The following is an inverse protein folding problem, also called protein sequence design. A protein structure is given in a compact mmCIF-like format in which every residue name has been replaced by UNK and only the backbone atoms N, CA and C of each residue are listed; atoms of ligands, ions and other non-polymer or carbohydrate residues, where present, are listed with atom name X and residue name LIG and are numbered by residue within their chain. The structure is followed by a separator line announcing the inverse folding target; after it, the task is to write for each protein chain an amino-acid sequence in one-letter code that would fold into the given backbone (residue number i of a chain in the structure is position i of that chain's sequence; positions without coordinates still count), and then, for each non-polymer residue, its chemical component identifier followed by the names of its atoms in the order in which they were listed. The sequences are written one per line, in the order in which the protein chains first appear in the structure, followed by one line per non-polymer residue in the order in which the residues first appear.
data_IF_555435821120
#
_entry.id   IF_555435821120
#
_cell.length_a   1.000
_cell.length_b   1.000
_cell.length_c   1.000
_cell.angle_alpha   90.00
_cell.angle_beta   90.00
_cell.angle_gamma   90.00
#
_symmetry.space_group_name_H-M   'P 1'
#
loop_
_entity.id
_entity.type
_entity.pdbx_description
1 polymer ?
#
# COMPACT_ATOMS: atom_id res chain seq x y z
N UNK A 1 35.72 9.43 -44.19
CA UNK A 1 36.63 7.95 -43.79
C UNK A 1 35.86 8.11 -42.07
N UNK A 2 35.23 7.55 -41.69
CA UNK A 2 34.03 6.41 -42.13
C UNK A 2 33.73 6.09 -40.56
N UNK A 3 31.85 6.31 -40.85
CA UNK A 3 30.95 5.33 -40.43
C UNK A 3 31.14 4.13 -39.47
N UNK A 4 30.46 4.33 -38.22
CA UNK A 4 29.07 3.56 -38.04
C UNK A 4 28.74 4.00 -36.74
N UNK A 5 27.00 4.08 -36.49
CA UNK A 5 26.41 3.31 -36.99
C UNK A 5 25.30 4.40 -36.35
N UNK A 6 23.86 4.85 -36.74
CA UNK A 6 22.64 5.05 -36.06
C UNK A 6 22.11 3.69 -36.16
N UNK A 7 21.94 3.62 -34.68
CA UNK A 7 21.34 2.31 -33.85
C UNK A 7 19.63 3.01 -33.35
N UNK A 8 18.37 2.38 -34.43
CA UNK A 8 17.42 3.26 -34.04
C UNK A 8 17.40 3.43 -32.50
N UNK A 9 16.41 4.73 -31.98
CA UNK A 9 16.02 4.88 -30.85
C UNK A 9 15.65 4.16 -29.90
N UNK A 10 16.46 3.46 -29.09
CA UNK A 10 16.24 2.34 -28.01
C UNK A 10 16.37 3.50 -26.52
N UNK A 11 15.10 2.79 -25.93
CA UNK A 11 14.75 3.97 -24.63
C UNK A 11 15.64 3.78 -23.96
N UNK A 12 16.45 5.21 -23.29
CA UNK A 12 17.33 4.94 -22.19
C UNK A 12 16.52 4.64 -20.64
N UNK A 13 16.23 3.81 -20.25
CA UNK A 13 15.96 3.24 -18.93
C UNK A 13 17.25 3.80 -18.23
N UNK A 14 16.83 4.75 -16.96
CA UNK A 14 17.62 4.85 -15.96
C UNK A 14 17.26 4.30 -14.58
N UNK A 15 16.05 3.55 -14.71
CA UNK A 15 15.45 3.02 -13.33
C UNK A 15 14.65 1.77 -13.69
N UNK A 16 14.43 0.50 -13.11
CA UNK A 16 13.87 -0.47 -12.55
C UNK A 16 12.61 -0.24 -11.56
N UNK A 17 11.71 -0.56 -11.52
CA UNK A 17 10.81 -0.66 -10.69
C UNK A 17 9.98 -1.56 -10.41
N UNK A 18 10.17 -2.54 -8.86
CA UNK A 18 9.61 -3.50 -8.88
C UNK A 18 8.07 -3.31 -8.57
N UNK A 19 6.96 -4.09 -8.71
CA UNK A 19 5.79 -3.45 -8.62
C UNK A 19 4.84 -4.96 -8.03
N UNK A 20 5.40 -5.63 -7.35
CA UNK A 20 4.90 -7.11 -7.25
C UNK A 20 3.74 -7.19 -6.04
N UNK A 21 2.31 -7.33 -6.28
CA UNK A 21 1.27 -6.37 -5.59
C UNK A 21 0.48 -7.96 -4.22
N UNK A 22 1.19 -8.68 -3.40
CA UNK A 22 1.98 -8.36 -2.50
C UNK A 22 2.35 -9.78 -2.49
N UNK A 23 3.83 -9.81 -2.12
CA UNK A 23 4.76 -11.22 -1.73
C UNK A 23 4.01 -11.38 -0.54
N UNK A 24 3.65 -12.71 -0.28
CA UNK A 24 3.30 -13.73 0.76
C UNK A 24 1.64 -13.42 0.72
N UNK A 25 0.68 -12.48 -0.60
CA UNK A 25 -0.44 -12.32 -0.28
C UNK A 25 -1.29 -12.55 -1.66
N UNK A 26 -2.91 -12.49 -1.27
CA UNK A 26 -3.51 -13.03 -3.08
C UNK A 26 -3.03 -13.94 -3.61
N UNK A 27 -2.77 -15.18 -2.73
CA UNK A 27 -2.09 -16.57 -3.62
C UNK A 27 -0.98 -16.52 -3.62
N UNK A 28 -0.06 -15.73 -3.38
CA UNK A 28 1.24 -15.78 -3.41
C UNK A 28 1.94 -16.57 -2.21
N UNK A 29 2.88 -17.77 -2.68
CA UNK A 29 3.06 -18.39 -1.26
C UNK A 29 4.22 -17.36 -0.53
N UNK A 30 4.02 -18.09 0.50
CA UNK A 30 4.83 -17.42 2.12
C UNK A 30 6.28 -17.41 1.79
N UNK A 31 6.83 -18.20 0.76
CA UNK A 31 8.05 -18.36 0.26
C UNK A 31 8.85 -17.21 -0.26
N UNK A 32 7.64 -16.34 -0.95
CA UNK A 32 7.94 -15.32 -1.94
C UNK A 32 8.30 -13.91 -0.97
N UNK A 33 8.24 -13.82 0.26
CA UNK A 33 8.25 -12.80 1.12
C UNK A 33 10.08 -12.89 1.34
N UNK A 34 10.64 -14.11 1.29
CA UNK A 34 11.93 -14.35 1.01
C UNK A 34 12.96 -14.01 -0.26
N UNK A 35 11.65 -14.44 -1.21
CA UNK A 35 12.27 -14.35 -2.87
C UNK A 35 12.27 -13.26 -3.00
N UNK A 36 11.45 -12.25 -2.95
CA UNK A 36 11.40 -11.05 -3.03
C UNK A 36 12.74 -9.95 -2.53
N UNK A 37 13.44 -10.68 -0.97
CA UNK A 37 14.20 -10.14 -0.75
C UNK A 37 15.78 -10.22 -1.36
N UNK A 38 15.92 -11.69 -2.32
CA UNK A 38 16.91 -11.61 -3.01
C UNK A 38 16.78 -11.13 -4.05
N UNK A 39 15.44 -11.77 -4.66
CA UNK A 39 15.56 -10.60 -5.90
C UNK A 39 15.87 -9.06 -5.99
N UNK A 40 15.60 -8.05 -5.00
CA UNK A 40 16.37 -7.01 -4.85
C UNK A 40 17.56 -6.91 -3.94
N UNK A 41 18.04 -7.76 -3.45
CA UNK A 41 19.68 -7.70 -3.37
C UNK A 41 20.47 -8.31 -4.77
N UNK A 42 20.34 -9.63 -5.75
CA UNK A 42 20.48 -9.93 -6.85
C UNK A 42 21.05 -9.02 -7.64
N UNK A 43 19.55 -8.08 -7.84
CA UNK A 43 19.36 -6.81 -9.12
C UNK A 43 20.29 -6.01 -9.07
N UNK A 44 20.76 -4.95 -7.89
CA UNK A 44 21.61 -4.17 -8.31
C UNK A 44 22.98 -4.59 -8.04
N UNK A 45 23.10 -5.70 -7.86
CA UNK A 45 24.66 -6.31 -8.20
C UNK A 45 24.77 -6.19 -9.74
N UNK A 46 23.59 -7.17 -10.08
CA UNK A 46 23.80 -7.82 -11.75
C UNK A 46 24.11 -5.85 -12.76
N UNK A 47 23.52 -5.05 -12.05
CA UNK A 47 23.62 -4.02 -12.91
C UNK A 47 24.79 -3.24 -12.53
N UNK A 48 24.93 -3.13 -11.50
CA UNK A 48 26.52 -2.91 -11.34
C UNK A 48 27.61 -3.66 -11.65
N UNK A 49 27.77 -4.72 -12.36
CA UNK A 49 28.24 -5.64 -13.20
C UNK A 49 28.22 -4.90 -14.68
N UNK A 50 27.07 -4.76 -15.31
CA UNK A 50 26.96 -4.30 -16.50
C UNK A 50 27.16 -2.83 -16.56
N UNK A 51 27.16 -2.58 -15.75
CA UNK A 51 27.50 -0.78 -15.38
C UNK A 51 28.82 -0.75 -15.89
N UNK A 52 30.05 -1.46 -15.00
CA UNK A 52 31.39 -1.61 -15.20
C UNK A 52 31.76 -2.19 -16.67
N UNK A 53 31.25 -2.87 -17.42
CA UNK A 53 31.13 -3.59 -18.73
C UNK A 53 31.09 -2.54 -19.65
N UNK A 54 29.79 -1.85 -19.57
CA UNK A 54 29.44 -0.52 -20.28
C UNK A 54 29.74 0.48 -20.25
N UNK A 55 30.20 1.09 -19.47
CA UNK A 55 31.09 2.17 -18.85
C UNK A 55 29.76 3.38 -18.90
N UNK A 56 29.09 2.78 -18.20
CA UNK A 56 27.97 3.81 -17.68
C UNK A 56 27.28 3.63 -16.45
N UNK A 57 26.47 4.88 -16.49
CA UNK A 57 25.63 4.76 -14.96
C UNK A 57 25.19 3.53 -14.41
N UNK A 58 25.49 2.90 -13.59
CA UNK A 58 23.98 1.85 -12.63
C UNK A 58 22.93 2.65 -13.21
N UNK A 59 22.19 1.85 -13.38
CA UNK A 59 20.42 1.29 -13.36
C UNK A 59 19.89 1.25 -11.69
N UNK A 60 19.19 2.38 -11.43
CA UNK A 60 18.91 2.19 -10.11
C UNK A 60 18.07 1.17 -9.60
N UNK A 61 17.70 0.55 -8.50
CA UNK A 61 16.47 -0.53 -8.59
C UNK A 61 15.52 0.16 -7.35
N UNK A 62 14.39 0.60 -7.59
CA UNK A 62 13.42 0.68 -7.02
C UNK A 62 12.33 -0.56 -6.46
N UNK A 63 11.58 -0.51 -5.69
CA UNK A 63 10.11 -1.10 -5.62
C UNK A 63 8.96 -0.15 -4.98
N UNK A 64 7.70 -0.61 -5.67
CA UNK A 64 6.17 0.07 -5.32
C UNK A 64 6.01 -1.16 -4.06
N UNK A 65 5.70 -0.84 -2.92
CA UNK A 65 5.71 -1.15 -1.61
C UNK A 65 4.57 -1.03 -0.87
N UNK A 66 3.81 -1.92 -0.23
CA UNK A 66 2.09 -1.82 0.37
C UNK A 66 2.43 -0.88 1.74
N UNK A 67 1.26 -0.05 1.79
CA UNK A 67 1.50 1.14 3.11
C UNK A 67 0.72 0.07 3.97
N UNK A 68 -0.19 -1.09 3.70
CA UNK A 68 -0.71 -1.52 4.72
C UNK A 68 -0.37 -2.92 5.54
N UNK A 69 -0.15 -2.87 6.78
CA UNK A 69 0.79 -3.02 7.60
C UNK A 69 1.08 -4.75 7.99
N UNK A 70 -0.38 -5.56 7.45
CA UNK A 70 -0.49 -6.92 7.22
C UNK A 70 0.10 -7.00 5.80
N UNK A 71 0.01 -6.86 4.72
CA UNK A 71 0.71 -6.76 3.78
C UNK A 71 2.18 -6.64 3.88
N UNK A 72 2.33 -5.61 4.78
CA UNK A 72 4.32 -5.18 4.79
C UNK A 72 4.62 -5.99 5.84
N UNK A 73 4.24 -6.69 6.98
CA UNK A 73 4.45 -7.98 7.60
C UNK A 73 4.39 -9.40 7.29
N UNK A 74 3.64 -9.79 5.90
CA UNK A 74 3.39 -10.65 5.04
C UNK A 74 4.76 -10.50 3.97
N UNK A 75 4.92 -9.38 3.41
CA UNK A 75 5.47 -9.41 2.15
C UNK A 75 7.16 -8.77 2.37
N UNK A 76 7.50 -8.33 3.27
CA UNK A 76 9.18 -7.61 3.42
C UNK A 76 9.79 -7.98 4.12
N UNK A 77 11.01 -8.29 3.97
CA UNK A 77 12.12 -8.59 5.11
C UNK A 77 12.94 -6.84 5.30
N UNK A 78 12.27 -5.76 5.53
CA UNK A 78 12.01 -4.46 5.67
C UNK A 78 13.86 -3.69 6.10
N UNK A 79 14.42 -4.41 6.56
CA UNK A 79 16.24 -4.10 7.56
C UNK A 79 17.06 -5.01 5.68
N UNK A 80 16.15 -5.68 4.84
CA UNK A 80 17.28 -6.07 4.02
C UNK A 80 16.85 -5.99 2.64
N UNK A 81 16.09 -5.20 2.59
CA UNK A 81 15.51 -4.32 1.20
C UNK A 81 17.09 -3.55 1.12
N UNK A 82 17.40 -3.92 0.04
CA UNK A 82 18.60 -3.46 -0.73
C UNK A 82 18.30 -2.56 -2.15
N UNK A 83 17.73 -1.85 -1.65
CA UNK A 83 16.76 -0.68 -2.90
C UNK A 83 17.30 0.87 -2.53
N UNK A 84 17.44 1.41 -4.12
CA UNK A 84 17.91 2.71 -4.24
C UNK A 84 16.87 3.70 -3.31
N UNK A 85 15.89 3.24 -3.62
CA UNK A 85 14.03 4.22 -3.14
C UNK A 85 13.36 3.00 -3.17
N UNK A 86 12.52 3.57 -2.11
CA UNK A 86 10.89 2.58 -1.75
C UNK A 86 9.81 3.54 -1.75
N UNK A 87 9.15 3.13 -2.55
CA UNK A 87 7.85 4.08 -3.05
C UNK A 87 6.65 3.14 -2.10
N UNK A 88 6.07 3.74 -1.17
CA UNK A 88 5.71 3.22 -0.36
C UNK A 88 3.93 3.65 -1.14
N UNK A 89 3.31 2.16 -1.23
CA UNK A 89 1.76 2.90 -2.12
C UNK A 89 0.79 2.96 -1.02
N UNK A 90 0.92 5.02 -0.52
CA UNK A 90 -0.32 5.29 0.86
C UNK A 90 -1.54 5.99 0.43
N UNK A 91 -2.15 5.12 -0.59
CA UNK A 91 -2.97 5.00 -1.40
C UNK A 91 -4.37 3.53 -1.78
N UNK A 92 -5.40 3.89 -2.23
CA UNK A 92 -6.40 2.74 -2.21
C UNK A 92 -6.81 2.27 -0.82
N UNK A 93 -6.65 3.24 0.24
CA UNK A 93 -6.38 2.84 1.71
C UNK A 93 -8.19 2.27 1.94
N UNK A 94 -8.83 3.42 1.22
CA UNK A 94 -10.72 3.13 1.70
C UNK A 94 -10.80 3.21 -0.26
N UNK A 95 -11.96 2.16 -0.03
CA UNK A 95 -12.62 2.27 -1.75
C UNK A 95 -14.19 1.40 -1.37
N UNK A 96 -14.76 1.33 -2.27
CA UNK A 96 -16.17 0.58 -2.45
C UNK A 96 -16.21 -0.96 -1.91
N UNK A 97 -15.62 -1.51 -1.77
CA UNK A 97 -15.61 -3.05 -1.65
C UNK A 97 -15.64 -3.11 0.34
N UNK A 98 -15.75 -2.06 1.17
CA UNK A 98 -15.41 -2.01 2.24
C UNK A 98 -17.20 -1.63 2.55
N UNK A 99 -18.08 -0.92 2.12
CA UNK A 99 -19.56 -0.83 2.05
C UNK A 99 -19.77 0.15 3.31
N UNK A 100 -18.50 1.64 3.27
CA UNK A 100 -18.47 2.42 3.66
C UNK A 100 -17.57 3.62 2.74
N UNK A 101 -18.16 4.59 3.00
CA UNK A 101 -17.26 5.60 2.43
C UNK A 101 -15.94 5.85 3.26
N UNK A 102 -14.75 6.13 2.47
CA UNK A 102 -13.31 6.66 3.22
C UNK A 102 -12.92 7.46 2.14
N UNK A 103 -11.61 7.86 2.95
CA UNK A 103 -10.59 8.62 2.06
C UNK A 103 -9.28 7.73 1.35
N UNK A 104 -8.97 8.34 0.20
CA UNK A 104 -8.64 7.15 -0.65
C UNK A 104 -6.85 6.75 0.37
N UNK A 105 -6.59 8.70 0.62
CA UNK A 105 -5.02 8.44 0.84
C UNK A 105 -5.08 9.43 2.33
N UNK A 106 -5.47 8.70 3.76
CA UNK A 106 -5.64 9.63 4.70
C UNK A 106 -4.22 10.25 5.38
N UNK A 107 -3.79 11.25 5.42
CA UNK A 107 -2.14 11.35 5.91
C UNK A 107 -2.32 10.97 7.37
N UNK A 108 -3.09 11.84 8.33
CA UNK A 108 -3.42 11.44 9.46
C UNK A 108 -4.76 11.48 9.83
N UNK A 109 -5.02 10.88 11.42
CA UNK A 109 -6.64 10.20 11.68
C UNK A 109 -7.43 11.77 12.20
N UNK A 110 -8.08 11.44 11.44
CA UNK A 110 -9.53 12.74 11.76
C UNK A 110 -9.30 13.19 13.36
N UNK A 111 -9.37 14.54 13.81
CA UNK A 111 -9.19 15.28 14.46
C UNK A 111 -10.02 14.59 15.88
N UNK A 112 -11.44 14.37 15.85
CA UNK A 112 -12.13 13.69 16.58
C UNK A 112 -11.84 12.48 17.18
N UNK A 113 -10.73 11.72 16.43
CA UNK A 113 -10.37 10.31 17.00
C UNK A 113 -10.79 9.28 16.71
N UNK A 114 -12.23 9.40 16.24
CA UNK A 114 -13.83 8.54 16.09
C UNK A 114 -13.73 7.92 14.82
N UNK A 115 -13.42 8.45 14.00
CA UNK A 115 -13.51 8.43 11.96
C UNK A 115 -13.69 6.70 12.30
N UNK A 116 -12.88 5.95 11.86
CA UNK A 116 -13.00 4.48 11.88
C UNK A 116 -13.17 3.58 13.35
N UNK A 117 -13.51 4.06 14.03
CA UNK A 117 -14.85 3.88 15.14
C UNK A 117 -15.87 3.34 15.05
N UNK A 118 -16.07 4.73 14.20
CA UNK A 118 -17.60 4.28 13.65
C UNK A 118 -17.76 3.75 12.49
N UNK A 119 -16.63 3.23 11.89
CA UNK A 119 -17.31 2.23 11.11
C UNK A 119 -16.94 0.82 11.22
N UNK A 120 -15.84 0.82 12.35
CA UNK A 120 -16.06 -0.78 13.21
C UNK A 120 -17.62 -1.70 13.48
N UNK A 121 -18.42 -0.76 14.20
CA UNK A 121 -19.82 -0.99 13.83
C UNK A 121 -20.44 -1.73 12.90
N UNK A 122 -20.06 -1.39 11.74
CA UNK A 122 -20.78 -1.82 10.44
C UNK A 122 -20.13 -2.74 9.84
N UNK A 123 -18.94 -3.56 10.55
CA UNK A 123 -18.40 -5.05 10.01
C UNK A 123 -19.02 -5.93 10.73
N UNK A 124 -19.43 -7.36 10.02
CA UNK A 124 -20.60 -8.21 10.81
C UNK A 124 -19.50 -8.61 11.54
N UNK A 125 -18.64 -9.00 11.66
CA UNK A 125 -17.57 -9.47 12.68
C UNK A 125 -17.65 -8.72 13.92
N UNK A 126 -17.47 -7.62 13.71
CA UNK A 126 -17.68 -6.50 15.17
C UNK A 126 -18.78 -6.84 15.58
N UNK A 127 -20.11 -6.74 14.93
CA UNK A 127 -20.96 -6.78 15.37
C UNK A 127 -21.65 -7.88 16.44
N UNK A 128 -21.13 -8.68 15.36
CA UNK A 128 -20.92 -10.67 15.69
C UNK A 128 -20.21 -10.34 17.38
N UNK A 129 -19.22 -9.98 17.54
CA UNK A 129 -18.11 -9.60 19.24
C UNK A 129 -18.89 -8.96 19.96
N UNK A 130 -19.70 -7.67 19.40
CA UNK A 130 -20.57 -6.97 20.40
C UNK A 130 -22.00 -7.56 21.05
N UNK A 131 -22.15 -8.02 20.47
CA UNK A 131 -23.67 -9.81 20.72
C UNK A 131 -23.05 -10.37 21.87
N UNK A 132 -22.52 -10.81 22.10
CA UNK A 132 -21.95 -12.00 23.21
C UNK A 132 -21.28 -10.88 24.18
N UNK A 133 -22.20 -10.97 25.17
CA UNK A 133 -22.56 -10.61 26.36
C UNK A 133 -21.27 -11.16 27.59
N UNK A 134 -20.15 -10.83 27.09
CA UNK A 134 -18.79 -11.34 28.19
C UNK A 134 -17.67 -10.70 28.23
N UNK A 135 -17.77 -9.28 29.54
CA UNK A 135 -17.07 -8.62 29.95
C UNK A 135 -15.99 -9.07 29.71
N UNK A 136 -15.36 -10.08 30.03
CA UNK A 136 -14.18 -10.34 29.90
C UNK A 136 -13.31 -11.14 28.96
N UNK A 137 -14.24 -11.56 27.96
CA UNK A 137 -13.77 -11.82 26.23
C UNK A 137 -13.95 -10.80 25.77
N UNK A 138 -14.78 -9.80 25.65
CA UNK A 138 -15.15 -8.50 25.03
C UNK A 138 -13.67 -7.48 25.47
N UNK A 139 -13.01 -7.90 26.68
CA UNK A 139 -12.52 -6.88 26.76
C UNK A 139 -10.74 -7.67 26.34
N UNK A 140 -10.69 -8.76 26.23
CA UNK A 140 -9.59 -9.46 24.99
C UNK A 140 -10.30 -9.31 24.03
N UNK A 141 -11.00 -10.08 23.30
CA UNK A 141 -11.25 -9.58 22.00
C UNK A 141 -11.28 -8.02 21.45
N UNK A 142 -11.51 -7.27 22.65
CA UNK A 142 -11.41 -6.02 21.79
C UNK A 142 -10.05 -5.43 22.10
N UNK A 143 -8.65 -6.06 22.91
CA UNK A 143 -7.89 -5.76 22.89
C UNK A 143 -6.54 -6.48 21.35
N UNK A 144 -7.52 -7.40 20.76
CA UNK A 144 -7.21 -8.39 19.55
C UNK A 144 -7.86 -7.67 18.70
N UNK A 145 -8.99 -7.41 18.32
CA UNK A 145 -9.77 -6.54 17.75
C UNK A 145 -9.47 -4.78 17.36
N UNK A 146 -8.60 -4.54 18.74
CA UNK A 146 -7.85 -3.14 19.01
C UNK A 146 -6.69 -3.33 18.56
N UNK A 147 -5.64 -4.14 18.71
CA UNK A 147 -4.71 -4.71 17.69
C UNK A 147 -4.84 -4.81 16.18
N UNK A 148 -6.42 -5.44 15.76
CA UNK A 148 -6.66 -4.94 14.44
C UNK A 148 -7.07 -3.19 13.94
N UNK A 149 -7.84 -2.54 15.28
CA UNK A 149 -7.99 -1.39 14.93
C UNK A 149 -7.05 -0.19 14.26
N UNK A 150 -5.72 -0.58 15.21
CA UNK A 150 -4.62 0.28 15.00
C UNK A 150 -3.90 -0.64 13.03
N UNK A 151 -4.53 -1.34 12.53
CA UNK A 151 -4.28 -1.60 11.06
C UNK A 151 -4.26 -0.44 10.13
N UNK A 152 -4.89 0.32 9.77
CA UNK A 152 -5.51 1.21 8.99
C UNK A 152 -4.63 1.95 8.68
N UNK A 153 -3.68 2.01 7.37
CA UNK A 153 -2.92 2.45 6.83
C UNK A 153 -2.96 3.79 6.84
N UNK A 154 -2.84 4.79 7.68
CA UNK A 154 -2.35 6.61 7.33
C UNK A 154 -1.34 6.51 6.82
N UNK A 155 -0.94 7.48 6.05
CA UNK A 155 0.34 7.93 5.41
C UNK A 155 1.51 7.75 6.46
N UNK A 156 1.22 8.78 7.42
CA UNK A 156 2.01 8.97 8.32
C UNK A 156 2.63 7.29 8.82
N UNK A 157 1.58 6.73 9.24
CA UNK A 157 1.51 5.35 9.84
C UNK A 157 2.63 4.13 9.31
N UNK A 158 2.41 4.15 8.12
CA UNK A 158 3.19 3.20 7.06
C UNK A 158 4.67 3.68 7.17
N UNK A 159 4.61 5.00 6.69
CA UNK A 159 6.09 5.70 6.62
C UNK A 159 7.06 5.58 8.02
N UNK A 160 6.00 5.80 9.28
CA UNK A 160 6.54 5.48 10.63
C UNK A 160 6.99 4.09 10.82
N UNK A 161 6.10 3.17 10.26
CA UNK A 161 6.27 1.72 10.57
C UNK A 161 7.44 1.52 9.67
N UNK A 162 7.66 1.64 8.49
CA UNK A 162 8.91 1.10 7.66
C UNK A 162 10.28 1.75 8.25
N UNK A 163 10.57 3.22 8.62
CA UNK A 163 11.43 3.27 9.52
C UNK A 163 11.90 2.84 10.99
N UNK A 164 10.59 2.85 11.49
CA UNK A 164 10.98 1.92 12.87
C UNK A 164 11.19 0.69 13.02
N UNK A 165 10.86 -0.16 11.76
CA UNK A 165 11.29 -1.61 11.30
C UNK A 165 12.89 -1.52 10.36
N UNK A 166 13.49 -0.53 10.55
CA UNK A 166 14.78 -0.60 9.73
C UNK A 166 14.70 0.69 8.74
N UNK A 167 14.04 0.40 7.76
CA UNK A 167 13.88 0.99 5.94
C UNK A 167 14.98 2.74 6.52
N UNK A 168 15.82 2.85 5.82
CA UNK A 168 16.34 3.78 5.58
C UNK A 168 15.44 5.51 5.39
N UNK A 169 15.19 6.37 6.41
CA UNK A 169 14.45 7.32 6.48
C UNK A 169 14.43 8.07 4.60
N UNK A 170 15.34 8.52 4.37
CA UNK A 170 16.10 9.28 3.29
C UNK A 170 15.82 8.36 1.93
N UNK A 171 15.47 6.78 2.06
CA UNK A 171 15.18 6.32 1.09
C UNK A 171 13.64 6.04 0.72
N UNK A 172 13.13 6.41 1.59
CA UNK A 172 11.14 6.45 1.74
C UNK A 172 10.83 7.40 1.23
N UNK A 173 9.91 7.07 -0.36
CA UNK A 173 9.40 7.85 -0.60
C UNK A 173 7.41 7.66 -0.63
N UNK A 174 7.12 8.93 -0.30
CA UNK A 174 5.64 8.90 -0.41
C UNK A 174 5.00 8.98 -1.98
N UNK A 175 3.88 8.19 -1.91
CA UNK A 175 3.47 7.89 -3.66
C UNK A 175 2.12 8.94 -3.17
N UNK A 176 1.89 9.65 -4.00
CA UNK A 176 1.07 10.53 -3.94
C UNK A 176 -0.30 10.47 -4.81
N UNK A 177 -1.84 9.79 -4.92
CA UNK A 177 -2.55 9.56 -5.67
C UNK A 177 -2.68 10.91 -6.26
N UNK A 178 -3.02 10.73 -8.30
CA UNK A 178 -3.78 11.33 -8.43
C UNK A 178 -4.75 11.58 -9.10
N UNK A 179 -5.64 10.23 -7.97
CA UNK A 179 -7.56 9.82 -8.19
C UNK A 179 -7.97 9.46 -6.93
N UNK A 180 -9.12 9.58 -7.02
CA UNK A 180 -9.93 9.28 -6.07
C UNK A 180 -10.69 7.76 -6.01
N UNK A 181 -11.24 7.24 -5.04
CA UNK A 181 -12.39 6.10 -4.92
C UNK A 181 -13.70 7.26 -4.52
N UNK A 182 -15.06 6.53 -5.25
CA UNK A 182 -15.82 7.25 -5.74
C UNK A 182 -17.16 6.15 -4.49
N UNK A 183 -17.92 6.22 -4.17
CA UNK A 183 -18.80 5.39 -3.65
C UNK A 183 -20.52 6.07 -3.99
N UNK A 184 -21.53 5.26 -3.80
CA UNK A 184 -22.65 5.41 -4.07
C UNK A 184 -23.31 5.54 -2.94
N UNK A 185 -23.71 6.18 -1.96
CA UNK A 185 -24.54 6.69 -0.42
C UNK A 185 -25.82 6.13 -0.19
N UNK A 186 -25.60 4.94 0.96
CA UNK A 186 -26.83 4.08 1.31
C UNK A 186 -27.57 5.50 1.81
N UNK A 187 -27.58 6.33 2.35
CA UNK A 187 -28.63 7.54 2.63
C UNK A 187 -27.89 8.78 1.98
N UNK A 188 -28.08 9.74 1.02
CA UNK A 188 -28.20 10.59 0.74
C UNK A 188 -27.83 11.97 1.29
N UNK A 189 -28.45 11.64 2.72
CA UNK A 189 -28.32 12.91 3.17
C UNK A 189 -27.39 12.81 4.45
N UNK A 190 -26.78 11.70 4.46
CA UNK A 190 -25.47 11.36 5.40
C UNK A 190 -24.08 11.09 4.52
N UNK A 191 -23.55 11.97 4.16
CA UNK A 191 -22.00 12.68 3.28
C UNK A 191 -21.08 12.30 4.71
N UNK A 192 -20.95 11.88 5.57
CA UNK A 192 -19.96 12.15 6.25
C UNK A 192 -18.68 10.56 6.25
N UNK A 193 -17.55 11.17 6.13
CA UNK A 193 -16.65 10.09 6.89
C UNK A 193 -17.48 9.03 6.96
N UNK A 194 -16.96 7.54 6.73
CA UNK A 194 -17.64 6.06 7.32
C UNK A 194 -19.26 6.29 7.05
N UNK A 195 -19.79 6.83 6.37
CA UNK A 195 -21.49 6.96 5.66
C UNK A 195 -22.07 5.58 5.02
N UNK A 196 -22.40 4.95 5.45
CA UNK A 196 -22.54 3.50 4.95
C UNK A 196 -22.96 3.82 3.10
N UNK A 197 -22.82 2.80 2.31
CA UNK A 197 -22.42 2.89 1.08
C UNK A 197 -23.50 1.69 0.73
N UNK A 198 -24.29 1.92 -0.60
CA UNK A 198 -24.81 0.62 -1.26
C UNK A 198 -23.95 -0.17 -2.40
N UNK A 199 -23.04 1.01 -3.22
CA UNK A 199 -22.29 0.67 -4.29
C UNK A 199 -21.28 1.30 -4.90
N UNK A 200 -20.10 0.89 -5.83
CA UNK A 200 -19.50 2.03 -6.17
C UNK A 200 -19.77 2.95 -6.75
N UNK A 201 -19.16 4.37 -6.73
CA UNK A 201 -19.74 5.48 -7.49
C UNK A 201 -19.71 5.64 -8.96
N UNK A 202 -20.56 5.62 -9.87
CA UNK A 202 -20.72 5.58 -11.27
C UNK A 202 -19.21 5.84 -12.09
N UNK A 203 -19.31 5.22 -12.93
CA UNK A 203 -17.52 5.78 -14.03
C UNK A 203 -17.89 7.07 -14.51
N UNK A 204 -16.65 7.57 -14.01
CA UNK A 204 -16.60 9.04 -15.31
C UNK A 204 -16.35 8.42 -16.65
N UNK A 205 -16.40 9.83 -17.33
CA UNK A 205 -16.99 9.88 -18.71
C UNK A 205 -15.15 9.61 -19.61
N UNK A 206 -14.16 9.66 -18.51
CA UNK A 206 -13.05 10.02 -19.09
C UNK A 206 -12.27 7.77 -18.51
N UNK A 207 -12.08 8.13 -17.00
CA UNK A 207 -11.50 6.68 -16.39
C UNK A 207 -12.78 5.36 -16.56
N UNK A 208 -13.73 5.49 -16.85
CA UNK A 208 -14.34 4.67 -17.09
C UNK A 208 -14.52 3.32 -16.76
N UNK A 209 -14.10 3.78 -14.80
CA UNK A 209 -14.37 2.54 -14.17
C UNK A 209 -14.79 2.82 -12.94
N UNK A 210 -15.94 2.29 -12.64
CA UNK A 210 -17.00 2.42 -11.41
C UNK A 210 -15.76 2.58 -10.02
N UNK A 211 -16.34 3.02 -9.08
CA UNK A 211 -15.43 3.50 -8.02
C UNK A 211 -14.55 4.20 -8.08
N UNK A 212 -13.84 5.12 -9.23
CA UNK A 212 -12.75 5.20 -10.26
C UNK A 212 -13.23 6.72 -10.38
#
# INVERSE_FOLDING_TARGET
KESTENSPGYWQLELWNCSIKYPGSHGSMSQDKHLFTVLVQEMPEAFEQEAKQINKPRLKVTAAVAAGISHIQSGYEIPQLYLDYIHVTTYDLHSSWEGYSGENSPLYKHPTGTDWQQCLPQCEVCQWCSKIHCKYFVQQAISWVGCLANLLPLQDYAMNYGKDNGAPAGKLIIEFPAYGHTFILSNSSNTAICASTSDAGPAGPYIRQSGF
#
